data_IF_833632475450
#
_entry.id   IF_833632475450
#
_cell.length_a   1.000
_cell.length_b   1.000
_cell.length_c   1.000
_cell.angle_alpha   90.00
_cell.angle_beta   90.00
_cell.angle_gamma   90.00
#
_symmetry.space_group_name_H-M   'P 1'
#
loop_
_entity.id
_entity.type
_entity.pdbx_description
1 polymer ?
#
# COMPACT_ATOMS: atom_id res chain seq x y z
N UNK A 1 20.10 -49.90 -29.30
CA UNK A 1 19.37 -51.11 -30.19
C UNK A 1 18.28 -51.06 -29.31
N UNK A 2 17.10 -51.11 -30.13
CA UNK A 2 15.09 -51.43 -29.99
C UNK A 2 14.63 -50.22 -28.76
N UNK A 3 14.26 -49.11 -29.42
CA UNK A 3 12.69 -49.45 -30.32
C UNK A 3 12.07 -49.80 -28.77
N UNK A 4 10.65 -48.71 -29.19
CA UNK A 4 9.22 -48.04 -29.34
C UNK A 4 8.34 -48.86 -28.49
N UNK A 5 7.24 -48.01 -28.08
CA UNK A 5 5.90 -48.27 -28.55
C UNK A 5 5.12 -47.27 -28.02
N UNK A 6 4.55 -46.57 -29.15
CA UNK A 6 3.30 -45.29 -28.75
C UNK A 6 2.24 -46.36 -28.30
N UNK A 7 1.47 -45.52 -27.39
CA UNK A 7 -0.23 -46.08 -27.54
C UNK A 7 -0.84 -44.50 -27.66
N UNK A 8 -2.04 -44.43 -28.83
CA UNK A 8 -3.03 -43.20 -28.21
C UNK A 8 -3.93 -44.35 -27.92
N UNK A 9 -5.11 -43.46 -27.19
CA UNK A 9 -6.17 -43.73 -27.19
C UNK A 9 -7.46 -42.18 -27.06
N UNK A 10 -8.14 -42.59 -28.01
CA UNK A 10 -8.72 -41.86 -28.33
C UNK A 10 -9.98 -41.09 -27.97
N UNK A 11 -10.39 -40.15 -27.51
CA UNK A 11 -11.60 -39.65 -27.66
C UNK A 11 -12.71 -40.20 -27.12
N UNK A 12 -14.02 -39.87 -26.31
CA UNK A 12 -15.19 -40.16 -26.76
C UNK A 12 -15.71 -38.91 -25.81
N UNK A 13 -16.59 -37.56 -26.61
CA UNK A 13 -17.39 -36.87 -25.84
C UNK A 13 -19.10 -37.30 -25.60
N UNK A 14 -19.54 -37.37 -24.81
CA UNK A 14 -20.94 -37.34 -24.39
C UNK A 14 -21.41 -36.34 -23.60
N UNK A 15 -22.01 -35.51 -24.43
CA UNK A 15 -23.20 -34.54 -23.94
C UNK A 15 -24.71 -35.21 -23.56
N UNK A 16 -24.51 -34.68 -22.05
CA UNK A 16 -25.84 -34.62 -21.54
C UNK A 16 -26.13 -33.13 -21.28
N UNK A 17 -27.24 -33.14 -22.52
CA UNK A 17 -28.63 -32.05 -21.81
C UNK A 17 -29.79 -32.84 -20.85
N UNK A 18 -29.35 -31.50 -19.95
CA UNK A 18 -30.33 -31.67 -18.77
C UNK A 18 -31.52 -29.89 -18.32
N UNK A 19 -32.54 -30.77 -18.90
CA UNK A 19 -33.40 -29.05 -19.07
C UNK A 19 -34.04 -28.72 -17.54
N UNK A 20 -33.72 -27.35 -17.60
CA UNK A 20 -34.37 -27.15 -15.58
C UNK A 20 -35.85 -26.55 -15.80
N UNK A 21 -37.08 -26.64 -15.26
CA UNK A 21 -37.80 -26.61 -14.79
C UNK A 21 -38.19 -24.94 -14.59
N UNK A 22 -38.64 -23.99 -15.40
CA UNK A 22 -39.10 -22.64 -14.88
C UNK A 22 -39.99 -22.59 -13.97
N UNK A 23 -39.71 -22.42 -12.94
CA UNK A 23 -40.43 -21.84 -11.55
C UNK A 23 -41.81 -20.09 -12.14
N UNK A 24 -42.68 -20.19 -11.95
CA UNK A 24 -42.81 -18.98 -11.76
C UNK A 24 -43.39 -18.30 -10.95
N UNK A 25 -43.35 -16.96 -10.52
CA UNK A 25 -43.04 -15.95 -9.85
C UNK A 25 -44.24 -15.06 -9.84
N UNK A 26 -44.96 -15.08 -8.83
CA UNK A 26 -46.31 -14.07 -8.75
C UNK A 26 -46.37 -12.84 -8.14
N UNK A 27 -46.27 -11.30 -9.11
CA UNK A 27 -46.09 -9.78 -9.07
C UNK A 27 -46.70 -9.55 -7.36
N UNK A 28 -46.32 -8.40 -7.15
CA UNK A 28 -46.66 -8.23 -5.80
C UNK A 28 -47.87 -6.76 -6.21
N UNK A 29 -48.61 -7.13 -5.85
CA UNK A 29 -50.02 -5.87 -5.51
C UNK A 29 -49.88 -4.50 -5.15
N UNK A 30 -49.82 -3.76 -5.66
CA UNK A 30 -50.12 -2.35 -5.43
C UNK A 30 -51.28 -1.86 -4.46
N UNK A 31 -51.04 -1.78 -3.15
CA UNK A 31 -52.08 -0.87 -2.27
C UNK A 31 -51.10 0.61 -2.10
N UNK A 32 -52.00 1.49 -2.69
CA UNK A 32 -52.36 3.03 -2.22
C UNK A 32 -52.76 3.66 -1.16
N UNK A 33 -52.04 4.21 -0.56
CA UNK A 33 -51.58 4.63 0.23
C UNK A 33 -50.83 5.96 0.64
N UNK A 34 -51.11 6.91 0.70
CA UNK A 34 -50.47 8.22 0.53
C UNK A 34 -50.39 8.90 2.21
N UNK A 35 -48.96 8.99 2.48
CA UNK A 35 -48.83 10.03 3.94
C UNK A 35 -48.93 11.14 3.55
N UNK A 36 -49.26 12.38 4.40
CA UNK A 36 -48.71 13.54 4.17
C UNK A 36 -47.96 14.24 4.73
N UNK A 37 -47.34 15.32 3.65
CA UNK A 37 -46.33 16.21 3.77
C UNK A 37 -45.95 16.79 5.42
N UNK A 38 -45.13 16.78 6.09
CA UNK A 38 -44.94 17.61 7.44
C UNK A 38 -43.73 18.34 6.52
N UNK A 39 -43.80 19.44 6.30
CA UNK A 39 -42.12 20.26 6.04
C UNK A 39 -41.73 20.57 7.01
N UNK A 40 -40.59 20.45 7.48
CA UNK A 40 -39.52 20.92 8.61
C UNK A 40 -38.77 21.77 8.46
N UNK A 41 -38.92 23.04 8.27
CA UNK A 41 -37.95 24.34 8.33
C UNK A 41 -36.54 24.08 8.81
N UNK A 42 -35.70 23.44 7.86
CA UNK A 42 -34.17 23.19 7.74
C UNK A 42 -33.56 24.84 8.93
N UNK A 43 -33.42 25.15 9.85
CA UNK A 43 -32.58 26.27 10.56
C UNK A 43 -30.91 26.31 9.78
N UNK A 44 -30.27 26.99 9.20
CA UNK A 44 -29.15 27.33 9.16
C UNK A 44 -28.21 27.78 10.17
N UNK A 45 -27.61 26.42 10.78
CA UNK A 45 -26.44 27.47 11.99
C UNK A 45 -25.17 27.23 11.16
N UNK A 46 -24.93 28.51 10.62
CA UNK A 46 -23.60 29.05 10.46
C UNK A 46 -22.60 28.45 11.82
N UNK A 47 -22.16 27.23 11.56
CA UNK A 47 -20.26 27.38 12.33
C UNK A 47 -19.44 27.52 11.59
N UNK A 48 -18.85 28.53 12.58
CA UNK A 48 -17.51 29.32 12.28
C UNK A 48 -16.59 27.65 12.52
N UNK A 49 -16.20 27.47 11.18
CA UNK A 49 -14.69 26.64 11.17
C UNK A 49 -13.34 27.31 11.71
N UNK A 50 -13.37 27.02 13.34
CA UNK A 50 -12.16 27.34 14.19
C UNK A 50 -10.97 25.99 14.06
N UNK A 51 -10.02 26.43 12.67
CA UNK A 51 -9.23 25.71 12.38
C UNK A 51 -7.55 25.09 13.63
N UNK A 52 -7.90 23.69 13.42
CA UNK A 52 -6.98 23.18 13.82
C UNK A 52 -6.98 22.09 13.98
N UNK A 53 -6.18 20.94 13.42
CA UNK A 53 -6.62 19.19 13.38
C UNK A 53 -5.90 18.79 14.47
N UNK A 54 -7.18 18.04 15.23
CA UNK A 54 -6.31 17.50 16.68
C UNK A 54 -5.81 16.64 15.76
N UNK A 55 -4.68 16.50 17.34
CA UNK A 55 -3.71 15.33 17.32
C UNK A 55 -4.30 14.13 16.97
N UNK A 56 -3.53 13.29 15.67
CA UNK A 56 -3.59 12.31 15.63
C UNK A 56 -3.75 11.28 16.67
N UNK A 57 -4.94 10.18 17.02
CA UNK A 57 -5.32 10.10 18.17
C UNK A 57 -4.71 8.71 17.32
N UNK A 58 -4.48 7.83 18.59
CA UNK A 58 -3.93 6.35 18.36
C UNK A 58 -4.37 5.98 17.91
N UNK A 59 -3.72 5.08 16.56
CA UNK A 59 -4.41 4.12 15.34
C UNK A 59 -5.14 3.16 16.66
N UNK A 60 -6.90 2.83 15.97
CA UNK A 60 -7.46 1.93 17.23
C UNK A 60 -6.73 0.73 16.58
N UNK A 61 -6.74 -0.24 17.43
CA UNK A 61 -6.77 -1.69 16.84
C UNK A 61 -7.31 -2.59 16.01
N UNK A 62 -7.47 -3.50 14.96
CA UNK A 62 -8.05 -3.84 14.35
C UNK A 62 -9.34 -4.71 14.77
N UNK A 63 -10.57 -4.59 14.21
CA UNK A 63 -11.59 -5.17 14.69
C UNK A 63 -11.80 -6.49 15.17
N UNK A 64 -11.53 -7.57 14.27
CA UNK A 64 -10.88 -8.61 15.08
C UNK A 64 -9.99 -9.33 15.94
N UNK A 65 -8.95 -8.13 16.49
CA UNK A 65 -8.11 -8.40 17.15
C UNK A 65 -8.99 -7.85 18.41
N UNK A 66 -9.79 -6.87 18.79
CA UNK A 66 -10.84 -6.51 19.48
C UNK A 66 -11.44 -7.09 20.33
N UNK A 67 -12.14 -7.91 19.18
CA UNK A 67 -12.95 -8.77 19.18
C UNK A 67 -12.40 -10.61 19.64
N UNK A 68 -11.28 -10.70 19.02
CA UNK A 68 -10.50 -12.24 19.53
C UNK A 68 -9.92 -11.79 21.03
N UNK A 69 -9.61 -10.41 21.93
CA UNK A 69 -8.72 -10.08 22.90
C UNK A 69 -10.05 -10.52 23.81
N UNK A 70 -11.10 -10.79 23.52
CA UNK A 70 -12.16 -11.51 24.58
C UNK A 70 -11.74 -13.15 24.62
N UNK A 71 -10.77 -13.84 23.95
CA UNK A 71 -10.48 -15.02 23.70
C UNK A 71 -9.12 -15.49 24.60
N UNK A 72 -8.66 -14.11 25.57
CA UNK A 72 -7.55 -14.35 25.82
C UNK A 72 -7.56 -14.05 27.42
N UNK A 73 -9.16 -13.52 27.77
CA UNK A 73 -9.59 -13.11 28.69
C UNK A 73 -9.15 -14.17 30.04
N UNK A 74 -9.82 -15.80 30.12
CA UNK A 74 -9.78 -16.48 30.75
C UNK A 74 -8.01 -16.80 31.06
N UNK A 75 -7.18 -16.49 30.54
CA UNK A 75 -5.96 -16.68 30.18
C UNK A 75 -5.19 -15.32 31.34
N UNK A 76 -5.38 -14.63 31.44
CA UNK A 76 -4.97 -13.47 32.10
C UNK A 76 -5.63 -13.29 33.23
N UNK A 77 -7.16 -14.31 33.77
CA UNK A 77 -7.38 -13.80 34.24
C UNK A 77 -7.50 -15.25 35.65
N UNK A 78 -7.22 -16.28 35.08
CA UNK A 78 -6.53 -17.63 35.76
C UNK A 78 -4.95 -17.96 35.42
N UNK A 79 -4.14 -17.19 36.57
CA UNK A 79 -2.38 -18.06 36.28
C UNK A 79 -2.59 -19.32 36.86
N UNK A 80 -1.85 -20.03 36.17
CA UNK A 80 -1.18 -20.85 36.74
C UNK A 80 -0.05 -20.88 37.05
N UNK A 81 0.54 -21.99 37.80
CA UNK A 81 2.01 -21.87 38.58
C UNK A 81 2.97 -21.86 37.91
N UNK A 82 2.59 -22.19 36.47
CA UNK A 82 3.94 -22.72 35.44
C UNK A 82 4.08 -21.62 34.37
N UNK A 83 3.05 -20.73 34.44
CA UNK A 83 2.98 -19.78 33.46
C UNK A 83 4.03 -18.71 34.21
N UNK A 84 4.35 -18.19 32.81
CA UNK A 84 5.22 -16.71 33.44
C UNK A 84 4.32 -15.64 33.46
N UNK A 85 4.86 -14.40 33.61
CA UNK A 85 4.13 -13.11 33.33
C UNK A 85 4.16 -12.90 31.86
N UNK A 86 3.16 -12.02 31.92
CA UNK A 86 2.82 -11.41 30.64
C UNK A 86 3.72 -10.12 30.27
N UNK A 87 4.28 -10.10 28.95
CA UNK A 87 5.37 -9.37 28.48
C UNK A 87 4.94 -8.71 26.93
N UNK A 88 5.34 -7.93 26.80
CA UNK A 88 4.89 -6.86 25.27
C UNK A 88 5.87 -7.58 24.05
N UNK A 89 4.89 -7.37 23.41
CA UNK A 89 5.55 -8.12 21.96
C UNK A 89 5.61 -6.24 20.90
N UNK A 90 6.36 -5.36 21.08
CA UNK A 90 6.37 -4.40 19.98
C UNK A 90 7.09 -4.75 18.72
N UNK A 91 6.12 -4.19 17.66
CA UNK A 91 7.15 -3.95 16.43
C UNK A 91 6.69 -2.33 15.53
N UNK A 92 8.49 -1.94 15.36
CA UNK A 92 8.42 -0.27 14.48
C UNK A 92 8.61 -0.99 13.83
N UNK A 93 7.96 -0.07 12.32
CA UNK A 93 8.48 0.42 11.17
C UNK A 93 9.16 1.91 11.01
N UNK A 94 10.54 1.62 10.81
CA UNK A 94 11.10 3.10 10.64
C UNK A 94 11.91 3.03 9.45
N UNK A 95 11.44 2.05 8.29
CA UNK A 95 11.81 2.66 6.42
C UNK A 95 11.20 1.99 5.70
N UNK A 96 11.07 2.21 5.14
CA UNK A 96 10.32 0.77 3.18
C UNK A 96 11.08 -0.41 3.39
N UNK A 97 12.15 -0.22 4.06
CA UNK A 97 13.65 -1.38 3.27
C UNK A 97 14.41 -0.69 4.53
N UNK A 98 15.22 -2.02 4.82
CA UNK A 98 17.09 -1.94 5.18
C UNK A 98 18.08 -2.13 4.25
N UNK A 99 18.96 -1.57 4.17
CA UNK A 99 20.39 -1.90 3.40
C UNK A 99 20.72 -2.79 3.96
N UNK A 100 21.17 -4.17 3.40
CA UNK A 100 21.51 -4.93 4.32
C UNK A 100 23.11 -4.80 4.67
N UNK A 101 24.18 -4.27 2.94
CA UNK A 101 25.17 -4.13 3.87
C UNK A 101 25.63 -3.09 4.85
N UNK A 102 24.73 -2.05 5.03
CA UNK A 102 25.11 -1.30 6.42
C UNK A 102 24.14 -1.78 7.49
N UNK A 103 23.34 -2.51 7.27
CA UNK A 103 22.29 -2.97 8.55
C UNK A 103 23.68 -3.80 9.07
N UNK A 104 24.74 -4.89 8.44
CA UNK A 104 25.18 -6.06 9.01
C UNK A 104 26.29 -5.75 10.12
N UNK A 105 27.16 -4.26 9.16
CA UNK A 105 28.00 -3.23 10.14
C UNK A 105 27.91 -2.69 11.30
N UNK A 106 26.29 -2.63 11.72
CA UNK A 106 25.53 -1.54 12.65
C UNK A 106 25.00 -2.73 13.76
N UNK A 107 25.31 -3.87 13.22
CA UNK A 107 24.31 -5.02 14.55
C UNK A 107 25.45 -5.22 15.83
N UNK A 108 24.62 -5.21 17.21
CA UNK A 108 25.72 -6.01 18.20
C UNK A 108 26.19 -7.53 17.51
N UNK A 109 27.51 -7.58 18.71
CA UNK A 109 27.80 -8.69 18.91
C UNK A 109 26.89 -10.26 19.22
N UNK A 110 27.06 -10.94 18.49
CA UNK A 110 26.08 -12.03 18.66
C UNK A 110 25.07 -11.83 17.96
N UNK A 111 24.44 -11.41 16.93
CA UNK A 111 24.06 -11.43 16.26
C UNK A 111 24.04 -11.79 14.65
N UNK A 112 23.05 -13.39 14.81
CA UNK A 112 22.41 -13.84 13.97
C UNK A 112 21.69 -14.12 12.27
N UNK A 113 21.82 -14.34 11.88
CA UNK A 113 20.59 -14.34 10.14
C UNK A 113 20.57 -15.56 10.48
N UNK A 114 19.37 -15.26 10.33
CA UNK A 114 18.03 -16.29 10.76
C UNK A 114 16.73 -16.11 9.73
N UNK A 115 17.00 -17.08 8.06
CA UNK A 115 16.32 -16.44 7.20
C UNK A 115 15.91 -15.09 6.84
N UNK A 116 15.13 -14.53 6.87
CA UNK A 116 14.75 -13.38 6.14
C UNK A 116 14.91 -12.25 7.16
N UNK A 117 15.10 -12.41 8.36
CA UNK A 117 15.68 -11.58 9.60
C UNK A 117 17.03 -11.88 10.06
N UNK A 118 17.38 -10.37 10.94
CA UNK A 118 18.35 -11.09 11.89
C UNK A 118 17.83 -10.69 13.64
N UNK A 119 18.90 -12.15 13.95
CA UNK A 119 18.15 -12.24 15.60
C UNK A 119 19.30 -11.36 16.11
N UNK A 120 18.85 -10.83 17.54
CA UNK A 120 19.62 -10.09 18.52
C UNK A 120 19.23 -10.98 19.80
N UNK A 121 19.91 -12.37 20.35
CA UNK A 121 18.90 -12.89 21.56
C UNK A 121 19.06 -12.11 22.64
N UNK A 122 20.31 -11.11 22.86
CA UNK A 122 19.93 -10.61 24.16
C UNK A 122 20.34 -9.08 23.95
N UNK A 123 19.38 -8.55 23.62
CA UNK A 123 19.28 -7.04 23.92
C UNK A 123 18.86 -6.56 25.10
N UNK A 124 19.37 -5.84 26.33
CA UNK A 124 18.83 -6.02 27.89
C UNK A 124 17.94 -7.11 28.47
N UNK A 125 16.85 -6.64 28.28
CA UNK A 125 15.69 -7.75 28.98
C UNK A 125 15.30 -8.72 28.28
N UNK A 126 15.59 -8.56 26.75
CA UNK A 126 14.92 -9.28 25.65
C UNK A 126 15.20 -9.69 24.69
N UNK A 127 14.77 -10.18 23.43
CA UNK A 127 15.51 -10.30 22.12
C UNK A 127 14.70 -9.35 20.86
N UNK A 128 15.93 -9.31 19.91
CA UNK A 128 14.85 -8.03 18.57
C UNK A 128 15.31 -9.56 17.69
N UNK A 129 14.28 -8.93 16.39
CA UNK A 129 14.04 -9.43 15.28
C UNK A 129 14.11 -8.35 13.96
N UNK A 130 14.81 -8.22 13.40
CA UNK A 130 15.28 -6.81 12.66
C UNK A 130 14.73 -7.63 11.09
N UNK A 131 14.08 -7.41 10.27
CA UNK A 131 13.38 -7.66 8.98
C UNK A 131 13.92 -7.03 7.92
N UNK A 132 14.29 -6.71 6.94
CA UNK A 132 14.61 -6.31 5.68
C UNK A 132 13.78 -5.20 4.92
N UNK A 133 12.63 -5.75 5.21
CA UNK A 133 11.46 -4.42 5.27
C UNK A 133 11.46 -3.53 6.15
N UNK A 134 12.36 -3.29 6.62
CA UNK A 134 12.55 -2.01 7.10
C UNK A 134 11.99 -1.39 8.94
N UNK A 135 11.82 -3.24 9.11
CA UNK A 135 10.77 -3.35 10.64
C UNK A 135 12.06 -4.23 11.43
N UNK A 136 11.49 -3.64 13.32
CA UNK A 136 12.33 -4.43 14.03
C UNK A 136 10.94 -4.78 15.06
N UNK A 137 11.20 -5.86 15.66
CA UNK A 137 10.55 -6.86 16.46
C UNK A 137 11.02 -7.13 18.11
N UNK A 138 10.19 -6.67 18.90
CA UNK A 138 10.89 -6.62 20.25
C UNK A 138 10.01 -7.47 21.09
N UNK A 139 10.84 -8.52 21.84
CA UNK A 139 9.78 -9.15 22.47
C UNK A 139 10.79 -9.28 23.99
N UNK A 140 9.66 -8.83 24.71
CA UNK A 140 10.13 -8.49 26.46
C UNK A 140 10.89 -7.38 26.28
N UNK A 141 10.42 -6.09 25.94
CA UNK A 141 11.14 -4.87 25.88
C UNK A 141 10.02 -4.05 25.85
N UNK A 142 9.95 -2.66 26.72
CA UNK A 142 9.17 -1.64 26.52
C UNK A 142 9.54 -0.74 25.28
N UNK A 143 8.53 0.22 25.51
CA UNK A 143 8.30 0.54 24.16
C UNK A 143 9.84 1.73 24.31
N UNK A 144 10.08 2.51 25.02
CA UNK A 144 11.61 3.05 25.49
C UNK A 144 12.40 2.62 24.98
N UNK A 145 12.80 1.35 25.41
CA UNK A 145 13.86 0.54 25.09
C UNK A 145 14.11 0.43 23.25
N UNK A 146 12.60 -0.28 23.24
CA UNK A 146 12.63 -0.58 21.36
C UNK A 146 13.14 0.68 20.71
N UNK A 147 12.68 2.13 21.26
CA UNK A 147 13.11 3.28 20.53
C UNK A 147 14.20 3.99 20.75
N UNK A 148 15.34 3.25 21.71
CA UNK A 148 16.67 3.34 22.34
C UNK A 148 17.27 2.51 21.61
N UNK A 149 17.08 1.11 21.14
CA UNK A 149 17.35 0.01 20.02
C UNK A 149 17.29 0.89 18.90
N UNK A 150 16.47 1.23 18.44
CA UNK A 150 16.21 1.80 17.09
C UNK A 150 18.02 3.27 16.70
N UNK A 151 17.56 3.73 17.94
CA UNK A 151 18.41 4.87 17.79
C UNK A 151 19.47 4.72 17.67
N UNK A 152 20.01 3.82 18.49
CA UNK A 152 21.66 3.51 19.06
C UNK A 152 22.07 2.87 17.95
N UNK A 153 20.97 1.81 17.68
CA UNK A 153 21.83 0.46 15.75
C UNK A 153 21.43 1.16 14.65
N UNK A 154 20.14 1.16 14.53
CA UNK A 154 19.52 1.43 12.98
C UNK A 154 20.05 2.79 12.20
N UNK A 155 19.06 3.82 13.36
CA UNK A 155 19.51 5.76 13.17
C UNK A 155 21.07 5.68 13.20
N UNK A 156 21.85 5.39 13.63
CA UNK A 156 23.34 5.61 13.72
C UNK A 156 23.69 5.38 12.73
N UNK A 157 24.08 4.70 12.18
CA UNK A 157 24.59 4.95 10.67
C UNK A 157 23.51 5.31 9.50
N UNK A 158 24.27 6.15 8.26
CA UNK A 158 23.26 6.84 7.71
C UNK A 158 23.66 5.70 6.67
N UNK A 159 22.56 5.33 5.85
CA UNK A 159 22.39 4.57 5.15
C UNK A 159 21.78 2.88 5.09
N UNK A 160 21.31 2.83 6.37
CA UNK A 160 20.73 1.82 6.78
C UNK A 160 19.37 1.62 6.50
N UNK A 161 18.22 2.89 6.71
CA UNK A 161 17.18 3.21 5.92
C UNK A 161 17.16 3.54 5.02
N UNK A 162 16.17 2.86 4.11
CA UNK A 162 15.97 2.98 2.51
C UNK A 162 14.37 3.74 3.21
N UNK A 163 14.36 5.02 2.20
CA UNK A 163 12.81 5.54 2.63
C UNK A 163 12.35 6.36 3.85
N UNK A 164 13.61 6.80 4.42
CA UNK A 164 12.86 6.77 5.90
C UNK A 164 11.48 7.22 6.04
N UNK A 165 10.61 6.78 7.04
CA UNK A 165 9.21 6.61 7.50
C UNK A 165 9.60 8.14 7.81
N UNK A 166 8.26 8.96 7.94
CA UNK A 166 8.01 10.38 8.50
C UNK A 166 7.61 10.18 9.88
N UNK A 167 7.32 9.14 10.59
CA UNK A 167 6.28 8.41 11.67
C UNK A 167 6.39 6.89 12.08
N UNK A 168 7.18 7.04 13.10
CA UNK A 168 7.19 5.88 13.26
C UNK A 168 6.13 4.66 13.66
N UNK A 169 6.03 3.59 13.08
CA UNK A 169 4.31 2.73 13.11
C UNK A 169 4.53 1.60 14.33
N UNK A 170 3.87 1.87 15.00
CA UNK A 170 4.07 1.13 15.97
C UNK A 170 2.66 0.21 16.22
N UNK A 171 3.14 -1.11 16.14
CA UNK A 171 2.39 -2.30 16.69
C UNK A 171 2.43 -3.23 18.00
N UNK A 172 1.67 -3.61 18.71
CA UNK A 172 1.68 -4.00 19.96
C UNK A 172 0.98 -5.37 20.09
N UNK A 173 1.40 -6.34 20.62
CA UNK A 173 0.93 -7.68 21.28
C UNK A 173 1.52 -7.79 22.34
N UNK A 174 1.19 -9.07 23.27
CA UNK A 174 1.88 -9.61 24.46
C UNK A 174 1.79 -11.10 23.80
N UNK A 175 2.94 -11.62 25.03
CA UNK A 175 3.04 -12.98 25.32
C UNK A 175 3.27 -13.38 26.84
N UNK A 176 2.92 -14.77 26.53
CA UNK A 176 3.22 -15.36 28.26
C UNK A 176 3.91 -17.10 27.90
N UNK A 177 4.76 -17.35 28.43
CA UNK A 177 5.55 -18.65 28.53
C UNK A 177 4.94 -19.40 29.81
N UNK A 178 4.18 -20.46 29.28
CA UNK A 178 3.47 -21.71 29.48
C UNK A 178 3.94 -23.27 28.82
N UNK A 179 5.12 -23.61 29.88
CA UNK A 179 5.73 -24.97 29.75
C UNK A 179 4.73 -26.38 29.15
N UNK A 180 3.57 -26.11 29.94
CA UNK A 180 2.22 -26.93 29.80
C UNK A 180 1.42 -27.05 28.65
N UNK A 181 1.71 -25.66 27.98
CA UNK A 181 0.61 -25.04 27.37
C UNK A 181 1.25 -25.39 25.60
N UNK A 182 0.14 -25.78 24.66
CA UNK A 182 0.74 -25.45 23.60
C UNK A 182 0.95 -24.20 22.52
N UNK A 183 2.47 -24.08 22.10
CA UNK A 183 2.64 -22.15 20.94
C UNK A 183 1.35 -22.24 20.26
N UNK A 184 0.68 -20.98 20.37
CA UNK A 184 -0.08 -20.75 19.25
C UNK A 184 -0.61 -19.03 19.93
N UNK A 185 -1.28 -18.58 18.89
CA UNK A 185 -1.57 -17.02 19.17
C UNK A 185 -3.46 -17.25 19.81
N UNK A 186 -4.01 -16.66 20.64
CA UNK A 186 -5.08 -16.96 21.47
C UNK A 186 -5.87 -15.46 22.12
N UNK A 187 -6.45 -14.84 20.57
CA UNK A 187 -6.86 -13.27 20.55
C UNK A 187 -5.78 -12.49 20.44
N UNK A 188 -5.13 -11.72 21.55
CA UNK A 188 -4.32 -10.60 21.25
C UNK A 188 -2.52 -11.05 22.11
N UNK A 189 -3.30 -12.66 22.79
CA UNK A 189 -2.32 -12.81 23.38
C UNK A 189 -1.53 -14.38 22.59
N UNK A 190 -0.20 -14.02 22.89
CA UNK A 190 0.90 -14.93 21.76
C UNK A 190 1.38 -16.39 23.43
N UNK A 191 0.94 -17.73 23.03
CA UNK A 191 1.24 -17.92 23.86
C UNK A 191 2.77 -18.60 23.73
N UNK A 192 3.51 -19.07 24.69
CA UNK A 192 5.03 -19.76 24.18
C UNK A 192 5.09 -21.21 25.16
N UNK A 193 4.99 -22.02 24.02
CA UNK A 193 5.11 -23.47 25.39
C UNK A 193 5.48 -24.81 24.12
N UNK A 194 5.23 -25.70 24.16
CA UNK A 194 5.29 -27.00 23.56
C UNK A 194 5.06 -26.49 22.08
N UNK A 195 5.75 -27.16 21.24
CA UNK A 195 5.87 -26.99 19.86
C UNK A 195 5.84 -28.35 19.12
N UNK A 196 5.27 -29.14 17.68
CA UNK A 196 5.77 -29.91 17.29
C UNK A 196 7.23 -29.48 16.87
N UNK A 197 7.39 -30.82 16.59
CA UNK A 197 9.08 -30.91 16.11
C UNK A 197 9.12 -30.38 14.38
N UNK A 198 10.09 -29.44 14.38
CA UNK A 198 9.92 -28.95 12.66
C UNK A 198 11.24 -30.15 12.13
N UNK A 199 11.32 -30.17 10.95
CA UNK A 199 12.55 -31.24 10.38
C UNK A 199 13.11 -30.74 9.15
N UNK A 200 12.39 -29.25 8.18
CA UNK A 200 12.61 -28.99 7.20
C UNK A 200 13.59 -27.76 7.07
N UNK A 201 13.26 -27.03 8.36
CA UNK A 201 13.53 -25.76 8.26
C UNK A 201 14.26 -25.53 9.61
N UNK A 202 15.71 -25.36 9.52
CA UNK A 202 16.90 -25.61 10.16
C UNK A 202 17.10 -23.61 11.15
N UNK A 203 17.02 -24.13 11.87
CA UNK A 203 17.28 -22.97 13.10
C UNK A 203 18.09 -23.03 14.06
N UNK A 204 19.40 -21.75 13.97
CA UNK A 204 20.41 -21.58 15.17
C UNK A 204 19.94 -21.89 16.41
N UNK A 205 20.86 -22.83 16.98
CA UNK A 205 21.20 -23.33 18.65
C UNK A 205 21.17 -21.83 19.03
N UNK A 206 20.42 -21.94 19.95
CA UNK A 206 20.36 -20.29 20.82
C UNK A 206 20.99 -20.10 21.84
N UNK A 207 22.17 -18.99 21.45
CA UNK A 207 22.62 -19.21 23.07
C UNK A 207 22.49 -19.00 24.29
N UNK A 208 23.02 -19.90 25.41
CA UNK A 208 22.21 -19.65 26.97
C UNK A 208 21.67 -18.01 26.91
N UNK A 209 20.38 -17.94 27.13
CA UNK A 209 19.39 -16.42 27.26
C UNK A 209 19.90 -16.48 28.39
N UNK A 210 19.95 -15.31 28.47
CA UNK A 210 19.00 -14.32 29.75
C UNK A 210 18.17 -13.94 29.56
N UNK A 211 17.26 -14.09 28.57
CA UNK A 211 15.47 -13.66 29.05
C UNK A 211 14.82 -15.44 29.07
N UNK A 212 14.03 -14.88 29.79
CA UNK A 212 13.28 -15.74 30.64
C UNK A 212 12.25 -16.63 28.96
N UNK A 213 12.68 -16.67 27.95
CA UNK A 213 12.11 -17.02 27.34
C UNK A 213 12.76 -18.58 26.34
N UNK A 214 11.61 -19.47 26.33
CA UNK A 214 11.73 -21.05 26.54
C UNK A 214 12.98 -21.07 24.31
N UNK A 215 14.23 -22.05 24.86
CA UNK A 215 15.19 -21.67 23.25
C UNK A 215 14.43 -22.60 22.25
N UNK A 216 13.32 -23.22 22.17
CA UNK A 216 12.92 -24.22 21.83
C UNK A 216 11.35 -23.83 21.21
N UNK A 217 11.28 -22.56 21.59
CA UNK A 217 10.24 -21.34 20.87
C UNK A 217 10.83 -20.70 19.79
N UNK A 218 11.59 -20.89 19.64
CA UNK A 218 12.37 -19.36 18.57
C UNK A 218 12.21 -20.08 17.21
N UNK A 219 11.59 -21.03 16.57
CA UNK A 219 10.74 -20.87 15.40
C UNK A 219 9.18 -20.36 15.35
N UNK A 220 8.50 -20.54 15.99
CA UNK A 220 7.20 -19.80 16.37
C UNK A 220 7.33 -18.34 16.47
N UNK A 221 8.43 -17.88 17.46
CA UNK A 221 8.77 -16.49 17.23
C UNK A 221 9.01 -15.60 16.15
N UNK A 222 9.82 -16.67 15.74
CA UNK A 222 10.20 -16.14 14.06
C UNK A 222 8.81 -15.90 13.12
N UNK A 223 8.25 -17.14 12.90
CA UNK A 223 6.93 -16.90 12.37
C UNK A 223 6.24 -15.57 12.99
N UNK A 224 5.76 -15.72 14.19
CA UNK A 224 5.11 -14.50 14.69
C UNK A 224 5.50 -13.07 14.76
N UNK A 225 6.93 -12.83 14.08
CA UNK A 225 7.43 -11.40 14.56
C UNK A 225 7.74 -11.32 12.66
N UNK A 226 7.54 -12.73 11.67
CA UNK A 226 7.68 -11.87 10.09
C UNK A 226 5.79 -11.81 10.14
N UNK A 227 4.89 -12.22 10.33
CA UNK A 227 3.62 -11.46 10.33
C UNK A 227 3.19 -10.36 10.94
N UNK A 228 4.20 -10.13 11.95
CA UNK A 228 4.42 -8.91 12.74
C UNK A 228 4.95 -7.84 12.20
N UNK A 229 5.76 -8.15 11.58
CA UNK A 229 6.70 -7.01 10.68
C UNK A 229 6.76 -6.93 9.53
N UNK A 230 5.46 -7.94 8.93
CA UNK A 230 4.40 -7.76 7.66
C UNK A 230 3.26 -6.49 7.75
N UNK A 231 3.10 -6.74 8.81
CA UNK A 231 1.27 -5.55 9.04
C UNK A 231 2.31 -4.43 9.59
N UNK A 232 3.26 -3.97 10.61
CA UNK A 232 3.85 -2.98 10.74
C UNK A 232 4.34 -1.86 9.55
N UNK A 233 5.16 -3.00 8.34
CA UNK A 233 5.43 -2.70 6.95
C UNK A 233 4.07 -2.12 6.19
N UNK A 234 2.67 -2.88 6.31
CA UNK A 234 1.52 -2.90 5.48
C UNK A 234 0.71 -1.04 5.87
N UNK A 235 0.85 -1.36 7.55
CA UNK A 235 0.74 0.27 8.16
C UNK A 235 1.32 1.08 7.67
N UNK A 236 2.72 1.25 7.77
CA UNK A 236 3.49 2.46 7.18
C UNK A 236 2.88 2.64 5.35
N UNK A 237 2.85 1.63 4.66
CA UNK A 237 2.30 1.60 3.83
C UNK A 237 1.37 2.13 3.51
N UNK A 238 0.06 1.72 4.11
CA UNK A 238 -1.42 2.67 4.58
C UNK A 238 -1.45 3.99 4.69
N UNK A 239 -0.44 4.03 5.63
CA UNK A 239 -0.44 5.78 6.29
C UNK A 239 0.17 6.73 5.22
N UNK A 240 1.33 6.25 4.72
CA UNK A 240 1.99 6.73 3.66
C UNK A 240 0.83 6.92 1.76
N UNK A 241 -0.01 5.96 1.77
CA UNK A 241 -0.77 6.32 0.43
C UNK A 241 -1.97 6.79 1.07
N UNK A 242 -2.31 6.73 2.32
CA UNK A 242 -3.52 7.90 2.85
C UNK A 242 -3.05 9.74 2.52
N UNK A 243 -1.81 9.80 3.00
CA UNK A 243 -1.06 11.04 2.80
C UNK A 243 -1.40 11.13 1.25
N UNK A 244 -1.25 10.43 0.46
CA UNK A 244 -1.09 10.64 -0.94
C UNK A 244 -2.14 10.71 -1.19
N UNK A 245 -3.39 10.16 -1.15
CA UNK A 245 -4.69 10.12 -1.32
C UNK A 245 -5.41 11.64 -0.81
N UNK A 246 -4.67 11.93 0.26
CA UNK A 246 -5.22 13.33 0.67
C UNK A 246 -5.02 14.35 -0.13
N UNK A 247 -3.78 14.73 -0.26
CA UNK A 247 -3.01 15.64 -1.66
C UNK A 247 -3.51 15.50 -2.79
N UNK A 248 -4.65 14.74 -3.57
CA UNK A 248 -5.05 14.47 -4.46
C UNK A 248 -6.00 14.58 -4.56
N UNK A 249 -7.18 14.29 -3.44
CA UNK A 249 -8.34 14.43 -3.19
C UNK A 249 -9.13 15.87 -2.76
N UNK A 250 -8.45 16.72 -3.21
CA UNK A 250 -9.06 18.31 -3.95
C UNK A 250 -9.13 18.33 -5.49
N UNK A 251 -8.70 17.18 -6.22
CA UNK A 251 -8.65 17.51 -7.77
C UNK A 251 -9.93 17.37 -8.41
N UNK A 252 -10.85 16.00 -7.76
CA UNK A 252 -12.19 16.19 -8.55
C UNK A 252 -13.15 17.42 -8.09
N UNK A 253 -13.09 17.82 -7.03
CA UNK A 253 -14.21 19.03 -6.34
C UNK A 253 -13.36 20.30 -7.07
N UNK A 254 -12.42 20.45 -7.58
CA UNK A 254 -10.96 22.16 -8.29
C UNK A 254 -11.88 21.40 -10.17
N UNK A 255 -11.80 20.52 -10.43
CA UNK A 255 -12.16 19.78 -11.86
C UNK A 255 -13.58 20.17 -12.10
N UNK A 256 -14.98 19.81 -10.98
CA UNK A 256 -16.31 20.02 -10.98
C UNK A 256 -16.77 21.09 -10.63
N UNK A 257 -15.60 22.51 -10.46
CA UNK A 257 -15.75 23.75 -10.25
C UNK A 257 -15.61 24.53 -11.27
N UNK A 258 -13.89 24.14 -11.87
CA UNK A 258 -13.46 25.23 -12.36
C UNK A 258 -13.01 24.96 -13.98
N UNK A 259 -13.85 23.51 -14.14
CA UNK A 259 -13.29 22.53 -15.59
C UNK A 259 -11.68 22.42 -15.97
N UNK A 260 -10.69 22.37 -14.82
CA UNK A 260 -9.19 22.21 -14.76
C UNK A 260 -8.99 21.61 -13.51
N UNK A 261 -8.08 20.90 -14.02
CA UNK A 261 -7.26 20.05 -12.91
C UNK A 261 -6.50 20.34 -12.18
N UNK A 262 -6.54 21.70 -11.97
CA UNK A 262 -5.77 22.46 -11.12
C UNK A 262 -4.14 22.34 -10.50
N UNK A 263 -3.82 21.31 -11.39
CA UNK A 263 -2.24 20.57 -11.56
C UNK A 263 -1.98 21.02 -12.66
N UNK A 264 -0.12 21.38 -12.38
CA UNK A 264 0.39 21.14 -13.52
C UNK A 264 0.49 19.82 -14.29
N UNK A 265 1.32 19.96 -15.57
CA UNK A 265 1.48 18.53 -16.08
C UNK A 265 2.91 17.87 -15.22
N UNK A 266 4.04 18.60 -14.71
CA UNK A 266 4.83 17.83 -14.27
C UNK A 266 4.51 17.45 -12.93
N UNK A 267 3.57 18.17 -12.21
CA UNK A 267 2.88 17.66 -10.66
C UNK A 267 2.34 16.68 -10.87
N UNK A 268 1.35 16.54 -12.07
CA UNK A 268 0.87 15.57 -12.29
C UNK A 268 2.07 14.00 -12.73
N UNK A 269 2.38 14.24 -13.55
CA UNK A 269 3.63 13.16 -13.52
C UNK A 269 4.49 12.41 -12.17
N UNK A 270 4.95 13.34 -11.35
CA UNK A 270 5.41 13.83 -10.07
C UNK A 270 4.20 12.31 -8.58
N UNK A 271 3.16 12.84 -8.82
CA UNK A 271 2.37 12.13 -8.56
C UNK A 271 2.02 10.43 -9.13
N UNK A 272 2.01 10.19 -10.66
CA UNK A 272 2.08 9.24 -10.94
C UNK A 272 3.18 8.46 -10.77
N UNK A 273 4.04 8.56 -10.45
CA UNK A 273 5.60 8.56 -10.06
C UNK A 273 5.50 7.47 -8.10
N UNK A 274 5.05 8.65 -7.84
CA UNK A 274 4.64 8.32 -6.22
C UNK A 274 3.59 7.35 -6.44
N UNK A 275 2.66 6.95 -7.70
CA UNK A 275 1.67 5.89 -7.41
C UNK A 275 1.74 4.81 -7.55
N UNK A 276 2.93 4.72 -8.78
CA UNK A 276 3.80 3.38 -8.88
C UNK A 276 4.52 3.16 -8.11
N UNK A 277 5.42 3.67 -7.36
CA UNK A 277 6.22 3.50 -6.16
C UNK A 277 5.22 2.61 -4.73
N UNK A 278 4.03 3.14 -4.56
CA UNK A 278 3.23 2.30 -3.90
C UNK A 278 2.80 0.97 -4.27
N UNK A 279 2.13 0.85 -5.82
CA UNK A 279 1.88 -0.51 -6.41
C UNK A 279 3.50 -1.18 -6.28
N UNK A 280 4.44 -0.82 -6.37
CA UNK A 280 5.27 -1.51 -6.80
C UNK A 280 5.64 -2.38 -5.13
N UNK A 281 5.45 -1.34 -3.64
CA UNK A 281 5.80 -1.95 -2.57
C UNK A 281 4.73 -3.13 -2.30
N UNK A 282 3.08 -2.16 -2.49
CA UNK A 282 2.22 -4.00 -2.75
C UNK A 282 2.78 -4.97 -2.86
N UNK A 283 2.81 -4.89 -4.68
CA UNK A 283 2.56 -6.30 -5.25
C UNK A 283 4.15 -6.69 -5.78
N UNK A 284 5.40 -5.87 -6.13
CA UNK A 284 6.49 -6.42 -6.16
C UNK A 284 7.62 -6.15 -4.99
N UNK A 285 7.50 -5.92 -4.06
CA UNK A 285 8.13 -6.37 -3.12
C UNK A 285 8.45 -7.31 -2.89
N UNK A 286 10.04 -7.89 -2.31
CA UNK A 286 10.50 -9.43 -2.14
C UNK A 286 9.76 -10.41 -1.47
N UNK A 287 8.96 -9.71 -0.49
CA UNK A 287 7.39 -10.25 -0.30
C UNK A 287 6.20 -9.81 -0.30
N UNK A 288 5.55 -10.40 -1.22
CA UNK A 288 4.20 -10.13 -1.69
C UNK A 288 3.00 -10.03 -0.22
N UNK A 289 2.68 -8.77 0.15
CA UNK A 289 1.58 -8.89 1.60
C UNK A 289 0.57 -9.73 1.65
N UNK A 290 0.07 -10.42 0.32
CA UNK A 290 -0.82 -11.38 0.17
C UNK A 290 -0.86 -12.71 0.72
N UNK A 291 0.84 -12.71 -0.21
CA UNK A 291 0.94 -14.55 -0.08
C UNK A 291 1.87 -14.72 1.26
N UNK A 292 1.62 -16.02 1.36
CA UNK A 292 2.45 -17.02 2.39
C UNK A 292 4.20 -16.87 2.17
N UNK A 293 4.96 -16.49 2.81
CA UNK A 293 6.61 -16.87 2.07
C UNK A 293 6.64 -18.00 1.85
N UNK A 294 7.36 -18.39 0.90
CA UNK A 294 8.08 -19.73 0.25
C UNK A 294 8.25 -20.61 1.76
N UNK A 295 9.38 -19.81 2.55
CA UNK A 295 9.78 -20.62 3.52
C UNK A 295 8.47 -21.51 4.34
N UNK A 296 7.16 -21.20 4.41
CA UNK A 296 6.57 -21.78 4.99
C UNK A 296 5.89 -22.64 4.63
N UNK A 297 6.12 -23.40 3.52
CA UNK A 297 5.67 -23.94 1.87
C UNK A 297 6.11 -25.87 2.67
N UNK A 298 7.37 -25.81 3.26
CA UNK A 298 7.65 -27.09 3.58
C UNK A 298 7.35 -27.08 4.99
N UNK A 299 6.76 -25.89 6.17
CA UNK A 299 6.86 -26.63 7.37
C UNK A 299 5.13 -25.65 7.82
N UNK A 300 4.41 -26.67 7.59
CA UNK A 300 2.98 -26.19 8.06
C UNK A 300 3.09 -25.66 9.41
N UNK A 301 3.41 -25.94 10.24
CA UNK A 301 3.14 -25.92 11.64
C UNK A 301 3.80 -24.07 12.19
N UNK A 302 4.97 -23.65 10.93
CA UNK A 302 5.49 -22.41 11.12
C UNK A 302 4.46 -21.55 10.18
N UNK A 303 3.85 -22.44 9.41
CA UNK A 303 2.74 -21.37 8.29
C UNK A 303 1.33 -21.23 9.29
N UNK A 304 1.43 -22.01 10.18
CA UNK A 304 -0.38 -21.90 11.11
C UNK A 304 0.28 -20.94 12.24
N UNK A 305 1.40 -20.66 12.68
CA UNK A 305 1.61 -19.32 13.46
C UNK A 305 1.82 -18.49 12.71
N UNK A 306 2.37 -18.05 11.72
CA UNK A 306 2.14 -17.23 10.79
C UNK A 306 0.76 -16.30 10.19
N UNK A 307 0.14 -17.57 9.79
CA UNK A 307 -1.33 -17.37 8.88
C UNK A 307 -2.20 -16.46 10.65
N UNK A 308 -1.95 -16.97 11.72
CA UNK A 308 -2.95 -17.15 12.78
C UNK A 308 -2.57 -15.35 13.46
N UNK A 309 -1.74 -14.52 12.90
CA UNK A 309 -0.99 -13.41 13.34
C UNK A 309 -1.55 -12.46 12.04
N UNK A 310 -1.43 -13.10 10.87
CA UNK A 310 -1.96 -12.50 9.53
C UNK A 310 -3.08 -12.11 9.87
N UNK A 311 -4.06 -13.18 9.95
CA UNK A 311 -5.44 -13.34 10.07
C UNK A 311 -6.26 -12.40 10.84
N UNK A 312 -5.49 -12.52 12.24
CA UNK A 312 -5.95 -11.64 13.48
C UNK A 312 -5.56 -9.99 13.03
N UNK A 313 -4.17 -10.07 12.11
CA UNK A 313 -3.92 -8.45 12.08
C UNK A 313 -4.43 -7.92 10.37
N UNK A 314 -5.51 -8.57 10.25
CA UNK A 314 -6.12 -8.56 8.62
C UNK A 314 -5.44 -8.51 7.51
N UNK A 315 -4.08 -8.79 7.71
CA UNK A 315 -3.24 -8.69 6.81
C UNK A 315 -3.58 -8.32 5.05
N UNK A 316 -4.30 -9.56 4.81
CA UNK A 316 -5.04 -9.98 3.67
C UNK A 316 -6.21 -8.55 3.44
N UNK A 317 -7.29 -8.85 4.06
CA UNK A 317 -7.98 -7.93 3.75
C UNK A 317 -7.43 -6.09 3.88
N UNK A 318 -6.46 -6.26 4.67
CA UNK A 318 -5.89 -4.33 4.20
C UNK A 318 -4.86 -4.31 2.95
N UNK A 319 -4.38 -5.45 2.74
CA UNK A 319 -3.66 -5.42 1.46
C UNK A 319 -5.13 -5.38 0.01
N UNK A 320 -5.67 -5.78 -0.08
CA UNK A 320 -6.45 -5.84 -1.10
C UNK A 320 -7.58 -4.16 -0.74
N UNK A 321 -7.51 -3.78 0.14
CA UNK A 321 -8.32 -2.18 0.48
C UNK A 321 -7.33 -1.55 0.12
N UNK A 322 -5.66 -1.58 0.69
CA UNK A 322 -4.70 -0.96 -0.21
C UNK A 322 -4.86 -0.57 -2.14
N UNK A 323 -4.92 -2.36 -2.25
CA UNK A 323 -5.24 -2.17 -4.04
C UNK A 323 -6.17 -1.65 -4.44
N UNK A 324 -7.01 -1.66 -3.71
CA UNK A 324 -8.48 -0.88 -4.26
C UNK A 324 -8.34 0.24 -4.52
N UNK A 325 -7.25 1.21 -3.38
CA UNK A 325 -7.52 2.84 -3.33
C UNK A 325 -6.37 3.00 -4.14
N UNK A 326 -5.05 2.32 -4.42
CA UNK A 326 -3.98 2.44 -5.51
C UNK A 326 -4.96 2.54 -7.09
N UNK A 327 -5.95 1.44 -7.41
CA UNK A 327 -6.69 0.99 -8.38
C UNK A 327 -7.36 2.61 -8.56
N UNK A 328 -8.27 2.64 -7.84
CA UNK A 328 -8.78 4.48 -8.13
C UNK A 328 -7.97 5.39 -8.18
N UNK A 329 -6.75 5.12 -6.96
CA UNK A 329 -6.20 6.72 -7.72
C UNK A 329 -5.47 6.71 -9.11
N UNK A 330 -5.40 5.60 -9.74
CA UNK A 330 -4.45 5.32 -11.24
C UNK A 330 -5.80 6.15 -11.98
N UNK A 331 -6.85 5.14 -12.19
CA UNK A 331 -8.00 5.78 -12.62
C UNK A 331 -7.89 7.08 -13.00
N UNK A 332 -7.93 7.64 -12.01
CA UNK A 332 -8.45 9.15 -11.38
C UNK A 332 -6.91 9.80 -11.94
N UNK A 333 -5.69 9.33 -12.19
CA UNK A 333 -4.80 9.97 -12.82
C UNK A 333 -5.08 10.24 -14.31
N UNK A 334 -5.32 8.72 -14.70
CA UNK A 334 -5.49 8.66 -15.88
C UNK A 334 -6.29 9.53 -16.89
N UNK A 335 -7.90 9.63 -16.35
CA UNK A 335 -8.69 10.72 -16.55
C UNK A 335 -7.88 12.21 -16.57
N UNK A 336 -7.05 12.79 -15.36
CA UNK A 336 -6.31 13.92 -15.02
C UNK A 336 -5.38 14.21 -16.30
N UNK A 337 -4.79 13.11 -16.68
CA UNK A 337 -4.06 13.11 -18.04
C UNK A 337 -4.66 13.28 -19.15
N UNK A 338 -5.59 12.55 -19.54
CA UNK A 338 -6.15 12.81 -21.19
C UNK A 338 -6.69 14.43 -21.00
N UNK A 339 -7.40 14.70 -19.90
CA UNK A 339 -7.65 16.20 -19.87
C UNK A 339 -6.95 17.17 -20.42
N UNK A 340 -5.91 16.80 -19.84
CA UNK A 340 -4.32 17.93 -19.79
C UNK A 340 -3.83 17.53 -21.15
N UNK A 341 -3.64 16.46 -21.94
CA UNK A 341 -3.65 16.47 -23.37
C UNK A 341 -4.00 17.16 -24.01
N UNK A 342 -6.02 16.84 -24.18
CA UNK A 342 -6.73 17.53 -24.59
C UNK A 342 -6.58 18.85 -24.65
N UNK A 343 -6.50 19.69 -23.41
CA UNK A 343 -6.08 21.35 -23.25
C UNK A 343 -4.86 22.04 -23.70
N UNK A 344 -3.92 20.98 -24.63
CA UNK A 344 -2.76 21.32 -24.77
C UNK A 344 -2.52 21.29 -26.47
N UNK A 345 -3.39 19.98 -27.08
CA UNK A 345 -4.28 19.86 -28.52
C UNK A 345 -5.02 21.32 -28.92
N UNK A 346 -5.97 21.75 -28.19
CA UNK A 346 -6.43 23.25 -28.60
C UNK A 346 -5.76 24.40 -28.58
N UNK A 347 -4.55 24.63 -27.98
CA UNK A 347 -3.41 25.28 -27.65
C UNK A 347 -2.87 25.65 -29.39
N UNK A 348 -2.34 24.31 -29.74
CA UNK A 348 -1.24 23.91 -30.65
C UNK A 348 -2.09 24.31 -31.76
N UNK A 349 -3.60 24.02 -31.56
CA UNK A 349 -4.36 24.31 -32.62
C UNK A 349 -4.37 25.77 -33.15
N UNK A 350 -4.78 26.79 -32.13
CA UNK A 350 -4.89 28.54 -31.80
C UNK A 350 -3.60 28.71 -32.61
N UNK A 351 -2.25 28.28 -32.15
CA UNK A 351 -1.28 28.58 -32.83
C UNK A 351 -0.86 28.60 -34.48
N UNK A 352 -1.44 27.58 -34.83
CA UNK A 352 -1.56 27.07 -36.16
C UNK A 352 -2.54 28.04 -36.82
N UNK A 353 -3.77 28.34 -36.39
CA UNK A 353 -4.48 28.84 -37.04
C UNK A 353 -4.23 30.93 -37.00
N UNK A 354 -3.68 31.28 -35.75
CA UNK A 354 -2.60 32.74 -35.86
C UNK A 354 -1.93 32.80 -36.91
N UNK A 355 -0.86 30.89 -37.19
CA UNK A 355 0.42 31.97 -38.16
C UNK A 355 -0.72 31.61 -39.37
N UNK A 356 -1.28 30.50 -39.90
CA UNK A 356 -2.06 30.72 -41.48
C UNK A 356 -2.63 32.24 -41.32
N UNK A 357 -3.20 33.04 -40.55
CA UNK A 357 -3.63 33.98 -39.81
C UNK A 357 -2.34 35.17 -40.39
N UNK A 358 -1.34 35.19 -40.11
CA UNK A 358 0.01 36.34 -40.59
C UNK A 358 0.05 36.39 -41.84
N UNK A 359 0.14 34.57 -42.13
CA UNK A 359 0.77 34.48 -43.73
C UNK A 359 -0.10 35.11 -44.33
N UNK A 360 -2.04 35.14 -44.22
CA UNK A 360 -2.71 35.57 -45.39
C UNK A 360 -2.79 37.06 -45.25
N UNK A 361 -2.36 37.79 -43.82
CA UNK A 361 -2.36 39.19 -43.84
C UNK A 361 -0.92 39.57 -44.72
N UNK A 362 -0.25 38.94 -44.60
CA UNK A 362 1.29 39.16 -45.73
C UNK A 362 1.17 38.89 -46.89
N UNK A 363 0.21 37.59 -46.98
CA UNK A 363 -0.04 37.87 -48.55
C UNK A 363 -1.07 39.28 -49.20
N UNK A 364 -2.08 39.46 -48.44
CA UNK A 364 -2.55 40.56 -48.69
C UNK A 364 -2.04 41.74 -49.31
N UNK A 365 -1.20 41.96 -48.14
CA UNK A 365 -0.33 42.96 -47.91
C UNK A 365 0.45 42.96 -49.53
N UNK A 366 1.40 41.71 -49.76
CA UNK A 366 1.81 41.80 -50.98
C UNK A 366 1.48 41.89 -52.13
N UNK A 367 0.51 41.38 -52.63
CA UNK A 367 -0.28 40.92 -53.45
C UNK A 367 -2.19 41.78 -54.06
N UNK A 368 -1.83 42.21 -52.44
CA UNK A 368 -3.62 43.17 -52.98
C UNK A 368 -3.40 44.21 -53.82
N UNK A 369 -2.44 44.98 -54.22
CA UNK A 369 -2.15 46.15 -55.09
C UNK A 369 -2.94 45.86 -56.63
N UNK A 370 -1.96 44.29 -56.85
CA UNK A 370 -2.51 43.83 -57.92
C UNK A 370 -3.73 43.78 -58.17
N UNK A 371 -4.21 42.66 -56.89
CA UNK A 371 -5.98 42.57 -56.66
C UNK A 371 -6.90 43.88 -56.57
N UNK A 372 -6.37 44.51 -55.89
CA UNK A 372 -7.31 46.16 -56.35
C UNK A 372 -7.07 46.01 -57.33
N UNK A 373 -6.00 46.36 -58.17
CA UNK A 373 -6.24 46.97 -59.95
C UNK A 373 -6.75 46.21 -60.71
N UNK A 374 -6.45 45.04 -60.39
CA UNK A 374 -7.72 43.61 -61.13
C UNK A 374 -8.74 43.63 -61.40
N UNK A 375 -9.53 44.55 -60.20
CA UNK A 375 -10.96 44.09 -59.57
C UNK A 375 -11.57 45.56 -59.82
N UNK A 376 -10.86 46.54 -59.91
CA UNK A 376 -11.13 47.69 -60.16
C UNK A 376 -11.21 48.37 -61.88
N UNK A 377 -10.16 47.56 -62.36
CA UNK A 377 -10.33 47.97 -63.69
C UNK A 377 -9.80 49.19 -64.10
N UNK A 378 -8.69 49.72 -63.38
CA UNK A 378 -8.09 51.11 -63.36
C UNK A 378 -7.18 50.83 -64.59
N UNK A 379 -7.20 51.33 -65.46
CA UNK A 379 -6.41 51.45 -66.99
C UNK A 379 -4.57 52.25 -66.04
N UNK A 380 -3.93 51.26 -66.56
CA UNK A 380 -2.47 51.11 -66.08
C UNK A 380 -2.07 52.84 -67.13
N UNK A 381 -1.37 53.40 -66.08
CA UNK A 381 -1.15 54.80 -66.86
C UNK A 381 0.19 54.82 -67.28
N UNK A 382 0.37 54.99 -69.02
CA UNK A 382 1.32 54.73 -69.74
C UNK A 382 2.18 55.54 -69.50
N UNK A 383 3.42 55.34 -69.01
CA UNK A 383 4.73 55.62 -68.99
C UNK A 383 5.49 56.78 -70.13
N UNK A 384 5.04 57.54 -70.13
CA UNK A 384 5.42 58.77 -71.40
C UNK A 384 6.98 58.51 -71.48
N UNK A 385 7.15 57.81 -73.12
CA UNK A 385 8.83 57.54 -73.50
C UNK A 385 8.94 59.67 -73.72
N UNK A 386 10.43 59.29 -72.77
CA UNK A 386 11.39 60.77 -72.78
C UNK A 386 11.92 60.82 -74.20
N UNK A 387 11.98 61.84 -75.14
CA UNK A 387 12.14 61.76 -76.54
C UNK A 387 13.83 61.75 -76.05
N UNK A 388 14.53 61.31 -77.10
CA UNK A 388 16.04 61.55 -77.22
C UNK A 388 16.13 63.09 -78.01
N UNK A 389 17.04 63.92 -77.51
CA UNK A 389 17.73 65.18 -78.16
C UNK A 389 18.93 64.62 -78.28
N UNK A 390 19.77 65.32 -79.38
CA UNK A 390 21.21 64.72 -80.26
C UNK A 390 21.81 66.06 -79.51
#
# INVERSE_FOLDING_TARGET
MNITRLARSTLRSSHILTSVPRTWIPGPTIISGAPKSSIRAFASTSQRFASSPPPASPKSKPQTLRRAAQASLPIRANPTPTRGSIRPVLTLATAESYNPHFLEGTLPAGSQRVHAAWWIPNWRSGEVWIFDSGNCVFWGLSEAEARMFVAEVIMRVKGVEVDKLKTLELEELEFVTDPKETTRLQGDLIILGQMPPISEVEFPSPPPSLTAIPPETLPARYAFSHALARSSALSALETSLDSYLHSVSRLPSTLGTTGKPGLGRKELRMKLGQLMRFRQGVNLGRETFGDTPDLYWTEPVLEGYFDSVSEALEIKARTDSVNAKITYAAELQGLLRELLAESSGHRMELIIIALIAVEVVIAIIRDGPELWHMITGAPEADEKQKPSRH
#
